data_IF_960889446666
#
_entry.id   IF_960889446666
#
_cell.length_a   1.000
_cell.length_b   1.000
_cell.length_c   1.000
_cell.angle_alpha   90.00
_cell.angle_beta   90.00
_cell.angle_gamma   90.00
#
_symmetry.space_group_name_H-M   'P 1'
#
loop_
_entity.id
_entity.type
_entity.pdbx_description
1 polymer ?
#
# COMPACT_ATOMS: atom_id res chain seq x y z
N UNK A 1 28.96 -0.82 39.79
CA UNK A 1 28.70 -0.63 38.65
C UNK A 1 28.74 -1.64 37.36
N UNK A 2 28.51 -1.53 36.23
CA UNK A 2 28.79 -3.03 35.62
C UNK A 2 29.99 -2.38 34.24
N UNK A 3 31.30 -3.50 34.49
CA UNK A 3 32.31 -3.20 33.20
C UNK A 3 31.48 -4.05 32.09
N UNK A 4 31.24 -3.02 30.94
CA UNK A 4 30.83 -3.30 29.60
C UNK A 4 31.83 -3.48 28.58
N UNK A 5 32.10 -4.82 28.16
CA UNK A 5 33.31 -5.07 26.86
C UNK A 5 32.53 -4.76 25.50
N UNK A 6 32.71 -4.15 24.69
CA UNK A 6 31.96 -3.82 23.54
C UNK A 6 32.67 -3.39 22.51
N UNK A 7 32.26 -4.38 20.98
CA UNK A 7 32.44 -3.96 20.03
C UNK A 7 31.82 -3.32 18.66
N UNK A 8 32.21 -2.24 17.80
CA UNK A 8 31.19 -1.76 17.20
C UNK A 8 30.49 -2.90 16.05
N UNK A 9 29.18 -2.63 15.91
CA UNK A 9 28.72 -3.37 14.73
C UNK A 9 28.85 -3.40 13.14
N UNK A 10 29.84 -4.14 13.02
CA UNK A 10 30.20 -4.61 11.22
C UNK A 10 29.59 -4.28 10.64
N UNK A 11 28.06 -4.25 10.42
CA UNK A 11 27.24 -4.37 9.37
C UNK A 11 27.12 -2.82 8.96
N UNK A 12 27.27 -2.12 9.60
CA UNK A 12 27.26 -0.24 9.58
C UNK A 12 28.43 0.02 8.79
N UNK A 13 28.11 1.10 7.73
CA UNK A 13 29.27 1.78 7.49
C UNK A 13 29.04 3.18 8.47
N UNK A 14 30.47 3.68 8.79
CA UNK A 14 30.58 5.05 9.81
C UNK A 14 30.87 5.86 9.35
N UNK A 15 31.25 5.86 7.92
CA UNK A 15 31.91 6.96 6.70
C UNK A 15 30.57 7.51 6.14
N UNK A 16 29.88 8.03 7.33
CA UNK A 16 28.54 8.99 6.40
C UNK A 16 28.02 9.46 8.18
N UNK A 17 27.65 10.70 7.56
CA UNK A 17 26.63 11.64 9.07
C UNK A 17 26.19 10.96 9.89
N UNK A 18 25.35 9.82 9.93
CA UNK A 18 24.46 8.81 10.45
C UNK A 18 25.14 7.24 10.06
N UNK A 19 25.30 6.56 10.89
CA UNK A 19 25.52 4.88 10.94
C UNK A 19 24.69 4.39 9.98
N UNK A 20 25.23 3.98 8.52
CA UNK A 20 24.11 3.32 7.86
C UNK A 20 24.23 2.12 7.12
N UNK A 21 23.28 1.05 6.88
CA UNK A 21 23.62 -0.18 6.11
C UNK A 21 23.03 0.02 4.80
N UNK A 22 23.35 0.10 3.54
CA UNK A 22 23.30 -0.13 2.85
C UNK A 22 22.91 -1.28 1.66
N UNK A 23 20.96 -2.01 1.77
CA UNK A 23 21.08 -3.00 1.20
C UNK A 23 20.95 -2.87 -0.40
N UNK A 24 21.68 -3.55 -0.92
CA UNK A 24 21.48 -3.69 -2.63
C UNK A 24 20.22 -4.56 -3.28
N UNK A 25 19.05 -3.72 -3.45
CA UNK A 25 17.59 -4.45 -4.00
C UNK A 25 17.90 -4.64 -5.20
N UNK A 26 19.02 -3.88 -5.99
CA UNK A 26 18.77 -4.23 -7.47
C UNK A 26 17.69 -3.80 -8.53
N UNK A 27 16.25 -2.76 -7.51
CA UNK A 27 15.81 -2.36 -8.16
C UNK A 27 15.06 -1.19 -7.56
N UNK A 28 14.42 0.00 -7.82
CA UNK A 28 13.96 1.04 -7.43
C UNK A 28 12.56 0.54 -6.29
N UNK A 29 13.11 0.68 -4.79
CA UNK A 29 12.01 0.20 -3.67
C UNK A 29 10.72 1.78 -3.95
N UNK A 30 9.41 1.17 -4.23
CA UNK A 30 8.22 2.42 -3.98
C UNK A 30 7.97 3.23 -2.98
N UNK A 31 7.52 1.54 -1.87
CA UNK A 31 7.07 1.47 -0.65
C UNK A 31 7.76 0.94 0.48
N UNK A 32 8.12 1.29 1.41
CA UNK A 32 8.58 0.68 2.64
C UNK A 32 7.21 0.72 3.64
N UNK A 33 7.43 -0.27 4.64
CA UNK A 33 7.08 -0.32 5.64
C UNK A 33 6.91 -1.47 6.53
N UNK A 34 7.69 -0.93 7.71
CA UNK A 34 8.03 -1.98 8.82
C UNK A 34 6.40 -3.11 9.38
N UNK A 35 6.15 -3.96 9.11
CA UNK A 35 5.22 -5.31 10.01
C UNK A 35 5.99 -5.41 11.40
N UNK A 36 5.16 -4.80 12.73
CA UNK A 36 5.82 -4.86 14.20
C UNK A 36 5.33 -5.91 14.47
N UNK A 37 4.72 -7.24 14.12
CA UNK A 37 4.71 -8.49 14.87
C UNK A 37 5.88 -9.20 14.08
N UNK A 38 6.09 -9.38 13.30
CA UNK A 38 7.11 -10.02 11.51
C UNK A 38 8.07 -9.89 12.18
N UNK A 39 8.48 -8.19 12.42
CA UNK A 39 9.52 -7.38 12.56
C UNK A 39 10.26 -7.45 11.08
N UNK A 40 9.35 -6.75 9.38
CA UNK A 40 9.74 -7.01 8.67
C UNK A 40 9.21 -5.57 7.38
N UNK A 41 9.91 -5.67 6.97
CA UNK A 41 9.74 -4.63 5.21
C UNK A 41 9.13 -5.10 4.44
N UNK A 42 8.66 -4.33 3.12
CA UNK A 42 8.03 -5.16 2.06
C UNK A 42 7.94 -4.00 0.74
N UNK A 43 9.15 -4.27 -0.75
CA UNK A 43 8.84 -3.83 -1.65
C UNK A 43 9.38 -4.53 -2.98
N UNK A 44 9.10 -3.91 -4.49
CA UNK A 44 8.12 -4.17 -5.26
C UNK A 44 8.50 -4.34 -6.86
N UNK A 45 8.02 -5.09 -7.53
CA UNK A 45 8.25 -5.90 -9.18
C UNK A 45 7.61 -6.74 -10.42
N UNK A 46 6.38 -6.75 -10.69
CA UNK A 46 5.92 -7.42 -12.00
C UNK A 46 4.50 -7.34 -12.56
N UNK A 47 3.91 -8.09 -13.99
CA UNK A 47 2.38 -7.77 -14.47
C UNK A 47 2.30 -8.96 -15.37
N UNK A 48 0.88 -8.75 -16.39
CA UNK A 48 0.40 -9.65 -17.58
C UNK A 48 -0.62 -8.23 -18.49
N UNK A 49 -0.94 -8.60 -20.07
CA UNK A 49 -1.58 -8.21 -20.76
C UNK A 49 -3.11 -8.20 -20.98
N UNK A 50 -3.46 -7.11 -21.61
CA UNK A 50 -5.20 -6.88 -21.94
C UNK A 50 -5.44 -5.80 -23.02
N UNK A 51 -6.48 -6.08 -23.78
CA UNK A 51 -7.26 -5.32 -24.71
C UNK A 51 -8.33 -5.07 -24.92
N UNK A 52 -9.54 -4.30 -24.85
CA UNK A 52 -10.97 -4.29 -24.67
C UNK A 52 -12.07 -4.62 -23.12
N UNK A 53 -13.48 -5.08 -23.89
CA UNK A 53 -13.88 -5.59 -22.21
C UNK A 53 -14.23 -7.08 -22.61
N UNK A 54 -13.50 -7.99 -23.13
CA UNK A 54 -13.48 -9.43 -22.99
C UNK A 54 -11.93 -9.90 -23.14
N UNK A 55 -11.81 -11.14 -22.77
CA UNK A 55 -10.40 -11.45 -21.80
C UNK A 55 -9.85 -12.38 -23.05
N UNK A 56 -9.55 -11.84 -24.18
CA UNK A 56 -8.94 -12.68 -25.47
C UNK A 56 -7.43 -11.95 -25.30
N UNK A 57 -6.69 -12.84 -25.43
CA UNK A 57 -4.76 -12.80 -25.18
C UNK A 57 -4.24 -12.94 -26.67
N UNK A 58 -3.88 -11.74 -27.20
CA UNK A 58 -2.91 -11.75 -28.30
C UNK A 58 -1.60 -11.16 -28.08
N UNK A 59 -0.86 -11.62 -28.87
CA UNK A 59 0.94 -11.74 -29.37
C UNK A 59 0.75 -10.54 -30.67
N UNK A 60 1.45 -9.66 -30.37
CA UNK A 60 1.91 -8.69 -31.54
C UNK A 60 3.06 -8.83 -32.24
N UNK A 61 2.90 -10.09 -33.77
CA UNK A 61 4.13 -9.97 -34.35
C UNK A 61 4.36 -8.17 -34.56
N UNK A 62 5.71 -7.53 -33.48
CA UNK A 62 6.58 -7.13 -34.36
C UNK A 62 7.46 -7.34 -34.61
N UNK A 63 8.86 -6.88 -35.54
CA UNK A 63 10.00 -6.97 -35.76
C UNK A 63 11.21 -6.69 -34.39
N UNK A 64 11.83 -7.60 -34.54
CA UNK A 64 13.24 -7.65 -33.52
C UNK A 64 13.97 -5.96 -33.09
N UNK A 65 13.63 -5.02 -33.89
CA UNK A 65 14.18 -4.04 -33.84
C UNK A 65 13.15 -2.94 -33.63
N UNK A 66 11.90 -3.36 -33.00
CA UNK A 66 11.03 -2.84 -32.70
C UNK A 66 11.10 -2.23 -30.96
N UNK A 67 11.04 -1.12 -30.56
CA UNK A 67 11.26 -0.48 -29.33
C UNK A 67 9.98 -0.50 -28.21
N UNK A 68 9.89 -1.71 -27.52
CA UNK A 68 8.82 -1.81 -27.00
C UNK A 68 8.79 -0.73 -25.75
N UNK A 69 7.82 0.00 -25.28
CA UNK A 69 7.57 1.01 -24.40
C UNK A 69 7.69 0.14 -23.24
N UNK A 70 8.60 1.24 -22.36
CA UNK A 70 8.63 1.14 -20.92
C UNK A 70 7.62 0.39 -20.29
N UNK A 71 7.61 -0.56 -19.28
CA UNK A 71 6.61 -1.08 -18.43
C UNK A 71 6.79 -1.38 -17.32
N UNK A 72 6.01 -0.20 -16.38
CA UNK A 72 6.53 -0.53 -14.69
C UNK A 72 5.50 -1.71 -14.47
N UNK A 73 5.88 -2.26 -12.85
CA UNK A 73 5.86 -3.66 -12.65
C UNK A 73 6.04 -3.34 -10.84
N UNK A 74 4.94 -4.27 -10.36
CA UNK A 74 5.02 -4.41 -8.54
C UNK A 74 5.31 -5.48 -8.05
N UNK A 75 5.57 -6.09 -7.16
CA UNK A 75 5.72 -7.35 -6.38
C UNK A 75 5.74 -6.87 -4.79
N UNK A 76 5.60 -7.87 -3.66
CA UNK A 76 6.28 -7.76 -2.49
C UNK A 76 7.18 -8.66 -1.99
N UNK A 77 8.56 -8.07 -1.62
CA UNK A 77 9.28 -8.77 -1.00
C UNK A 77 9.88 -8.90 1.13
N UNK A 78 9.17 -9.44 1.56
CA UNK A 78 9.44 -9.88 2.64
C UNK A 78 10.97 -9.81 3.18
N UNK A 79 11.54 -8.64 4.10
CA UNK A 79 12.77 -9.06 4.54
C UNK A 79 13.15 -8.79 6.03
N UNK A 80 13.92 -9.53 6.43
CA UNK A 80 14.24 -9.32 7.90
C UNK A 80 15.23 -8.70 8.15
N UNK A 81 15.10 -7.47 9.11
CA UNK A 81 16.52 -7.04 9.48
C UNK A 81 17.57 -8.26 10.37
N UNK A 82 17.18 -8.90 10.77
CA UNK A 82 18.37 -9.72 11.29
C UNK A 82 19.11 -10.86 10.59
N UNK A 83 17.99 -11.69 9.59
CA UNK A 83 18.93 -12.29 8.41
C UNK A 83 19.67 -11.21 7.42
N UNK A 84 19.02 -9.72 7.41
CA UNK A 84 19.75 -8.96 6.54
C UNK A 84 19.16 -9.28 4.77
N UNK A 85 18.41 -9.93 4.39
CA UNK A 85 18.09 -10.37 3.17
C UNK A 85 16.80 -10.81 3.31
N UNK A 86 16.37 -10.42 2.08
CA UNK A 86 14.86 -11.11 1.91
C UNK A 86 14.47 -12.74 1.76
N UNK A 87 13.56 -12.95 2.71
CA UNK A 87 13.34 -14.08 3.64
C UNK A 87 12.29 -15.11 2.45
N UNK A 88 10.95 -14.29 1.82
CA UNK A 88 9.98 -14.74 0.93
C UNK A 88 9.39 -13.07 0.23
N UNK A 89 9.61 -13.71 -1.03
CA UNK A 89 8.95 -12.87 -2.48
C UNK A 89 7.20 -13.45 -2.22
N UNK A 90 6.30 -12.38 -2.69
CA UNK A 90 5.09 -12.69 -2.89
C UNK A 90 4.61 -12.27 -3.88
N UNK A 91 4.82 -12.62 -5.15
CA UNK A 91 4.37 -11.82 -6.57
C UNK A 91 2.92 -11.48 -6.41
N UNK A 92 2.56 -10.18 -6.88
CA UNK A 92 1.32 -9.70 -6.94
C UNK A 92 1.17 -9.22 -8.61
N UNK A 93 0.19 -9.45 -9.33
CA UNK A 93 -0.79 -9.04 -10.26
C UNK A 93 -0.90 -7.84 -10.16
N UNK A 94 -0.01 -6.67 -11.13
CA UNK A 94 -0.20 -5.53 -11.56
C UNK A 94 -0.36 -4.54 -10.34
N UNK A 95 0.02 -3.08 -10.07
CA UNK A 95 -0.38 -2.09 -8.78
C UNK A 95 0.38 -0.53 -9.65
N UNK A 96 -0.54 0.36 -9.23
CA UNK A 96 -0.03 1.71 -9.36
C UNK A 96 -0.15 2.35 -7.82
N UNK A 97 -0.86 1.80 -6.96
CA UNK A 97 -0.59 2.51 -5.72
C UNK A 97 -0.55 0.88 -4.33
N UNK A 98 0.67 1.35 -3.47
CA UNK A 98 0.92 0.44 -2.56
C UNK A 98 0.97 1.21 -1.11
N UNK A 99 0.24 2.16 -0.53
CA UNK A 99 0.14 2.25 0.78
C UNK A 99 -0.21 1.72 1.40
N UNK A 100 0.93 0.76 2.63
CA UNK A 100 1.03 -0.54 3.01
C UNK A 100 0.05 0.25 4.64
N UNK A 101 -0.87 -0.57 5.31
CA UNK A 101 -1.73 -0.09 5.85
C UNK A 101 -0.84 -1.18 7.33
N UNK A 102 -0.92 -0.31 8.51
CA UNK A 102 -0.25 -0.87 9.53
C UNK A 102 -1.24 -1.84 9.88
N UNK A 103 -1.37 -3.02 10.73
CA UNK A 103 -2.14 -3.40 11.97
C UNK A 103 -2.09 -2.89 12.91
N UNK A 104 -2.36 -2.43 13.88
CA UNK A 104 -3.24 -1.75 15.35
C UNK A 104 -2.00 -1.92 16.34
N UNK A 105 -2.47 -0.63 16.82
CA UNK A 105 -1.63 -0.40 17.97
C UNK A 105 -2.17 -1.20 19.35
N UNK A 106 -1.50 -2.12 20.07
CA UNK A 106 -1.75 -2.69 21.16
C UNK A 106 -3.40 -3.79 21.40
N UNK A 107 -3.26 -5.11 21.47
CA UNK A 107 -4.07 -6.13 21.24
C UNK A 107 -4.81 -6.52 20.52
N UNK A 108 -4.30 -6.15 19.59
CA UNK A 108 -5.08 -6.45 17.68
C UNK A 108 -4.08 -6.91 16.69
N UNK A 109 -4.15 -7.50 15.90
CA UNK A 109 -3.31 -8.57 15.34
C UNK A 109 -2.74 -7.83 14.44
N UNK A 110 -1.56 -7.78 14.00
CA UNK A 110 -1.07 -7.30 12.68
C UNK A 110 -1.24 -7.58 11.60
N UNK A 111 -1.91 -6.66 10.34
CA UNK A 111 -2.25 -7.01 9.09
C UNK A 111 -1.43 -6.34 8.44
N UNK A 112 -0.84 -7.02 7.10
CA UNK A 112 -0.23 -6.39 5.92
C UNK A 112 -1.14 -6.46 5.19
N UNK A 113 -1.76 -4.93 4.80
CA UNK A 113 -3.02 -4.41 3.69
C UNK A 113 -2.26 -3.54 2.48
N UNK A 114 -2.50 -4.33 1.28
CA UNK A 114 -2.12 -4.01 -0.03
C UNK A 114 -3.31 -3.78 -0.48
N UNK A 115 -3.14 -2.56 -1.44
CA UNK A 115 -4.43 -2.31 -2.09
C UNK A 115 -3.29 -2.38 -4.22
N UNK A 116 -4.11 -2.98 -5.09
CA UNK A 116 -3.24 -2.54 -6.20
C UNK A 116 -4.42 -1.57 -6.93
N UNK A 117 -4.15 -0.83 -8.14
CA UNK A 117 -4.79 -0.33 -8.91
C UNK A 117 -4.05 -0.82 -10.37
N UNK A 118 -5.00 -0.92 -11.14
CA UNK A 118 -5.09 -1.15 -12.64
C UNK A 118 -5.57 -0.18 -13.71
N UNK A 119 -4.28 0.70 -14.07
CA UNK A 119 -4.59 1.48 -15.21
C UNK A 119 -4.06 0.54 -16.26
N UNK A 120 -5.10 0.67 -17.76
CA UNK A 120 -4.65 -0.04 -18.85
C UNK A 120 -4.60 1.32 -20.02
N UNK A 121 -4.67 2.04 -19.97
CA UNK A 121 -4.65 3.66 -20.96
C UNK A 121 -5.90 3.93 -20.31
N UNK A 122 -6.06 5.26 -20.95
CA UNK A 122 -7.64 6.16 -20.83
C UNK A 122 -9.19 5.41 -21.25
N UNK A 123 -9.14 4.78 -22.15
CA UNK A 123 -10.57 4.23 -22.60
C UNK A 123 -10.67 2.85 -21.93
N UNK A 124 -10.05 2.46 -21.11
CA UNK A 124 -10.24 1.54 -19.99
C UNK A 124 -10.92 1.68 -19.01
N UNK A 125 -11.79 1.79 -18.70
CA UNK A 125 -12.35 1.71 -17.23
C UNK A 125 -11.03 1.23 -15.88
N UNK A 126 -10.43 1.93 -15.14
CA UNK A 126 -9.39 1.66 -14.23
C UNK A 126 -10.56 0.06 -12.92
N UNK A 127 -9.64 -0.59 -12.39
CA UNK A 127 -10.10 -1.49 -11.73
C UNK A 127 -9.11 -1.62 -10.21
N UNK A 128 -9.54 -2.08 -8.75
CA UNK A 128 -8.90 -1.93 -8.05
C UNK A 128 -8.80 -3.28 -7.21
N UNK A 129 -7.80 -4.01 -6.70
CA UNK A 129 -8.06 -4.77 -5.76
C UNK A 129 -7.22 -4.17 -4.56
N UNK A 130 -7.91 -4.95 -3.20
CA UNK A 130 -7.94 -5.36 -2.07
C UNK A 130 -7.40 -6.66 -1.47
N UNK A 131 -5.79 -6.92 -0.95
CA UNK A 131 -5.27 -7.75 -0.65
C UNK A 131 -4.91 -7.90 0.74
N UNK A 132 -5.26 -8.64 1.73
CA UNK A 132 -5.11 -8.90 3.10
C UNK A 132 -4.24 -9.82 3.29
N UNK A 133 -3.24 -9.50 4.58
CA UNK A 133 -2.24 -10.92 4.67
C UNK A 133 -2.10 -11.01 6.31
N UNK A 134 -2.38 -12.17 6.70
CA UNK A 134 -1.93 -12.38 8.17
C UNK A 134 -0.11 -12.80 7.92
N UNK A 135 0.54 -11.96 8.84
CA UNK A 135 2.39 -12.16 8.72
C UNK A 135 2.82 -13.45 9.87
N UNK A 136 2.55 -14.52 10.36
CA UNK A 136 3.00 -15.15 11.57
C UNK A 136 4.28 -15.34 11.51
N UNK A 137 4.65 -14.55 13.22
CA UNK A 137 5.96 -13.52 13.62
C UNK A 137 6.57 -15.34 13.95
N UNK A 138 6.56 -15.98 14.10
CA UNK A 138 7.47 -17.17 14.00
C UNK A 138 8.22 -18.06 13.28
N UNK A 139 6.88 -18.17 11.77
CA UNK A 139 7.47 -19.06 10.41
C UNK A 139 7.94 -18.19 9.25
N UNK A 140 8.18 -16.99 9.44
CA UNK A 140 8.44 -16.26 7.81
C UNK A 140 7.79 -16.76 7.01
N UNK A 141 6.13 -16.96 7.06
CA UNK A 141 5.56 -16.90 6.10
C UNK A 141 4.10 -16.24 6.24
N UNK A 142 3.94 -15.45 5.03
CA UNK A 142 2.65 -14.87 5.31
C UNK A 142 1.64 -15.30 4.71
N UNK A 143 0.73 -15.12 5.10
CA UNK A 143 -0.67 -16.49 4.43
C UNK A 143 -1.84 -15.27 3.93
N UNK A 144 -2.10 -15.21 2.92
CA UNK A 144 -3.90 -14.63 2.16
C UNK A 144 -5.08 -14.77 2.96
N UNK A 145 -5.78 -13.59 3.91
CA UNK A 145 -6.93 -13.60 4.20
C UNK A 145 -8.01 -13.05 3.62
N UNK A 146 -7.65 -12.09 3.31
CA UNK A 146 -8.76 -11.37 1.81
C UNK A 146 -8.02 -11.26 0.23
N UNK A 147 -8.55 -11.69 -0.73
CA UNK A 147 -8.14 -11.15 -1.99
C UNK A 147 -9.19 -10.83 -2.76
N UNK A 148 -9.57 -9.77 -2.95
CA UNK A 148 -11.12 -9.46 -3.79
C UNK A 148 -10.66 -8.13 -4.63
N UNK A 149 -11.34 -8.23 -5.86
CA UNK A 149 -11.46 -7.08 -7.00
C UNK A 149 -12.46 -6.05 -6.74
N UNK A 150 -12.03 -4.63 -6.29
CA UNK A 150 -13.28 -3.79 -6.20
C UNK A 150 -13.66 -2.83 -7.67
N UNK A 151 -14.95 -1.96 -7.53
CA UNK A 151 -15.06 -1.78 -8.76
C UNK A 151 -14.70 -0.21 -9.06
N UNK A 152 -13.80 0.24 -8.93
CA UNK A 152 -12.97 1.27 -9.08
C UNK A 152 -11.52 0.65 -8.46
N UNK A 153 -10.43 1.61 -8.88
CA UNK A 153 -8.72 1.16 -8.68
C UNK A 153 -9.02 2.73 -7.33
N UNK A 154 -7.36 1.87 -6.68
CA UNK A 154 -7.55 2.51 -5.03
C UNK A 154 -6.52 3.23 -4.76
N UNK A 155 -7.00 4.07 -5.15
CA UNK A 155 -5.79 5.24 -5.08
C UNK A 155 -4.86 5.55 -3.52
N UNK A 156 -5.73 5.43 -2.83
CA UNK A 156 -4.75 5.41 -1.10
C UNK A 156 -5.60 4.65 -0.12
N UNK A 157 -4.71 4.24 0.64
CA UNK A 157 -5.41 3.58 2.41
C UNK A 157 -4.65 4.47 2.73
N UNK A 158 -5.62 5.00 4.66
CA UNK A 158 -4.46 4.84 5.77
C UNK A 158 -5.56 4.28 6.71
N UNK A 159 -4.92 3.67 7.85
CA UNK A 159 -5.70 3.36 9.03
C UNK A 159 -6.27 4.23 9.84
N UNK A 160 -7.76 4.97 9.84
CA UNK A 160 -8.18 5.20 10.46
C UNK A 160 -8.62 4.12 11.84
N UNK A 161 -9.04 4.45 12.98
CA UNK A 161 -9.07 3.76 14.18
C UNK A 161 -9.88 2.35 13.76
N UNK A 162 -9.02 1.60 13.99
CA UNK A 162 -9.43 0.20 13.16
C UNK A 162 -10.66 0.23 11.84
N UNK A 163 -10.15 1.22 11.16
CA UNK A 163 -10.47 0.03 9.47
C UNK A 163 -10.64 1.73 8.52
N UNK A 164 -10.33 1.60 7.27
CA UNK A 164 -10.86 2.04 5.68
C UNK A 164 -10.17 1.81 5.03
N UNK A 165 -10.36 1.78 3.72
CA UNK A 165 -10.11 1.97 2.21
C UNK A 165 -10.68 2.50 1.25
N UNK A 166 -10.55 3.22 0.18
CA UNK A 166 -11.08 3.71 -1.20
C UNK A 166 -10.95 3.67 -2.43
N UNK A 167 -11.47 3.88 -3.75
CA UNK A 167 -11.77 3.78 -4.51
C UNK A 167 -11.92 5.64 -5.35
N UNK A 168 -11.28 5.81 -6.83
CA UNK A 168 -11.28 7.02 -6.95
C UNK A 168 -12.23 8.15 -7.03
N UNK A 169 -13.71 7.88 -6.87
CA UNK A 169 -14.44 8.90 -6.70
C UNK A 169 -14.96 8.84 -5.50
N UNK A 170 -14.67 8.27 -4.31
CA UNK A 170 -15.69 8.12 -3.05
C UNK A 170 -14.54 7.65 -1.52
N UNK A 171 -14.83 8.14 -0.69
CA UNK A 171 -14.02 7.73 0.56
C UNK A 171 -14.82 6.93 1.38
N UNK A 172 -14.60 5.65 1.19
CA UNK A 172 -15.16 4.64 2.31
C UNK A 172 -14.72 4.69 2.87
N UNK A 173 -15.07 3.82 4.28
CA UNK A 173 -14.39 3.30 5.09
C UNK A 173 -15.38 1.43 5.55
N UNK A 174 -14.11 0.96 5.15
CA UNK A 174 -14.71 -0.85 5.23
C UNK A 174 -14.13 -1.32 6.58
N UNK A 175 -14.86 -1.78 7.85
CA UNK A 175 -14.58 -2.28 9.01
C UNK A 175 -14.25 -4.16 8.33
N UNK A 176 -13.12 -4.42 8.48
CA UNK A 176 -12.71 -6.35 8.19
C UNK A 176 -12.99 -6.91 9.35
N UNK A 177 -13.87 -7.55 9.12
CA UNK A 177 -14.24 -8.73 10.31
C UNK A 177 -14.45 -10.16 9.59
N UNK A 178 -14.20 -10.98 10.36
CA UNK A 178 -14.66 -12.80 10.02
C UNK A 178 -13.82 -12.96 8.35
N UNK A 179 -12.76 -12.34 8.26
CA UNK A 179 -12.32 -12.21 7.28
C UNK A 179 -13.04 -11.45 6.25
N UNK A 180 -13.70 -10.76 6.01
CA UNK A 180 -14.13 -10.25 4.85
C UNK A 180 -14.41 -8.24 5.15
N UNK A 181 -14.80 -7.99 4.15
CA UNK A 181 -14.44 -6.08 4.33
C UNK A 181 -16.32 -5.85 4.28
N UNK A 182 -16.43 -5.04 5.33
CA UNK A 182 -18.16 -4.52 5.14
C UNK A 182 -18.10 -2.85 5.73
N UNK A 183 -18.76 -2.46 4.50
CA UNK A 183 -18.93 -1.22 4.62
C UNK A 183 -19.44 -0.39 5.37
N UNK A 184 -19.45 0.73 5.91
CA UNK A 184 -19.33 1.45 7.31
C UNK A 184 -19.99 2.60 6.97
N UNK A 185 -18.86 3.69 6.38
CA UNK A 185 -19.50 4.89 5.65
C UNK A 185 -18.86 4.91 4.25
N UNK A 186 -19.78 6.37 3.72
CA UNK A 186 -18.84 6.87 2.07
C UNK A 186 -19.18 8.05 2.50
N UNK A 187 -17.99 9.18 1.65
CA UNK A 187 -18.05 10.57 1.37
C UNK A 187 -17.83 10.60 -0.04
N UNK A 188 -18.50 11.71 -0.96
CA UNK A 188 -17.98 11.80 -2.00
C UNK A 188 -16.53 12.73 -2.25
N UNK A 189 -15.01 12.16 -3.09
CA UNK A 189 -14.25 13.15 -2.96
C UNK A 189 -14.21 14.04 -4.25
N UNK A 190 -13.12 14.40 -4.65
CA UNK A 190 -13.04 15.65 -5.93
C UNK A 190 -12.21 15.31 -6.95
N UNK A 191 -11.50 15.27 -7.14
CA UNK A 191 -10.83 15.04 -8.07
C UNK A 191 -10.11 13.63 -8.20
N UNK A 192 -8.79 13.49 -7.38
CA UNK A 192 -7.79 12.37 -7.25
C UNK A 192 -7.10 12.60 -5.93
N UNK A 193 -7.32 11.51 -5.23
CA UNK A 193 -6.58 11.23 -3.80
C UNK A 193 -5.43 10.33 -3.79
N UNK A 194 -4.44 10.88 -3.84
CA UNK A 194 -2.89 10.47 -4.35
C UNK A 194 -2.18 10.04 -2.72
N UNK A 195 -3.01 10.81 -1.70
CA UNK A 195 -2.48 10.51 0.02
C UNK A 195 -3.70 10.68 0.95
N UNK A 196 -3.71 9.45 2.06
CA UNK A 196 -4.17 9.29 3.12
C UNK A 196 -3.42 9.76 4.47
N UNK A 197 -3.72 10.73 5.74
CA UNK A 197 -3.16 10.51 6.68
C UNK A 197 -4.06 10.61 8.05
N UNK A 198 -3.85 9.54 8.51
CA UNK A 198 -4.93 9.10 9.73
C UNK A 198 -4.50 9.50 11.12
N UNK A 199 -5.29 10.49 12.18
CA UNK A 199 -5.02 10.68 13.75
C UNK A 199 -6.18 10.73 14.06
N UNK A 200 -6.52 9.07 14.92
CA UNK A 200 -7.36 8.66 15.43
C UNK A 200 -8.52 8.94 14.41
N UNK A 201 -10.05 9.75 14.81
CA UNK A 201 -11.29 9.59 13.73
C UNK A 201 -10.86 10.69 13.27
N UNK A 202 -9.88 11.66 12.73
CA UNK A 202 -9.68 12.46 11.87
C UNK A 202 -8.70 11.69 9.86
N UNK A 203 -9.20 12.18 9.24
CA UNK A 203 -8.42 12.06 8.00
C UNK A 203 -8.58 13.44 6.97
N UNK A 204 -6.93 13.35 7.23
CA UNK A 204 -6.07 14.31 6.10
C UNK A 204 -6.20 13.69 4.61
N UNK A 205 -6.82 14.29 3.90
CA UNK A 205 -7.26 13.96 2.37
C UNK A 205 -6.43 15.05 1.19
N UNK A 206 -5.47 14.28 0.58
CA UNK A 206 -4.56 14.79 -0.17
C UNK A 206 -5.05 14.94 -1.63
N UNK A 207 -5.50 16.00 -2.45
CA UNK A 207 -5.90 15.53 -3.83
C UNK A 207 -4.71 16.04 -4.53
N UNK A 208 -4.54 15.58 -5.71
CA UNK A 208 -3.26 16.05 -6.65
C UNK A 208 -3.84 17.65 -7.16
N UNK A 209 -4.76 17.85 -7.07
CA UNK A 209 -5.48 19.47 -7.63
C UNK A 209 -6.70 19.95 -6.83
N UNK A 210 -6.83 19.61 -5.81
CA UNK A 210 -7.54 20.28 -4.53
C UNK A 210 -6.94 20.55 -3.31
N UNK A 211 -5.74 20.53 -3.08
CA UNK A 211 -5.55 20.69 -1.96
C UNK A 211 -5.43 19.75 -0.87
N UNK A 212 -5.84 20.29 0.73
CA UNK A 212 -6.10 19.19 1.38
C UNK A 212 -8.11 19.57 2.05
N UNK A 213 -8.35 17.95 2.19
CA UNK A 213 -9.56 18.28 2.75
C UNK A 213 -9.28 17.70 4.22
N UNK A 214 -9.89 18.15 5.15
CA UNK A 214 -10.24 17.40 6.69
C UNK A 214 -11.37 16.69 7.15
N UNK A 215 -11.40 15.18 7.31
CA UNK A 215 -12.35 14.66 7.69
C UNK A 215 -12.52 14.19 9.39
N UNK A 216 -13.63 13.88 9.23
CA UNK A 216 -13.75 13.08 10.55
C UNK A 216 -14.56 12.06 10.73
N UNK A 217 -13.95 11.11 10.77
CA UNK A 217 -15.00 9.53 11.00
C UNK A 217 -15.83 9.69 12.40
N UNK A 218 -17.14 9.41 12.84
CA UNK A 218 -18.34 9.66 13.85
C UNK A 218 -18.34 8.17 14.25
N UNK A 219 -17.97 7.46 14.69
CA UNK A 219 -18.09 6.08 14.77
C UNK A 219 -19.74 5.87 14.78
N UNK A 220 -19.86 6.02 16.14
CA UNK A 220 -21.08 5.94 16.49
C UNK A 220 -22.58 6.27 15.53
N UNK A 221 -22.31 7.02 14.48
CA UNK A 221 -23.53 7.17 13.26
C UNK A 221 -22.70 6.67 12.21
N UNK A 222 -21.36 5.98 12.23
CA UNK A 222 -21.11 5.41 11.17
C UNK A 222 -21.29 6.49 9.36
N UNK A 223 -20.43 7.61 10.40
CA UNK A 223 -20.75 8.95 8.94
C UNK A 223 -19.36 9.49 9.00
N UNK A 224 -19.37 9.67 7.58
CA UNK A 224 -18.47 10.51 7.39
C UNK A 224 -18.59 12.00 7.22
N UNK A 225 -17.85 13.15 7.69
CA UNK A 225 -17.82 14.02 7.45
C UNK A 225 -16.84 15.16 7.30
N UNK A 226 -16.97 16.31 6.61
CA UNK A 226 -15.83 17.20 6.29
C UNK A 226 -16.12 18.16 7.45
N UNK A 227 -14.64 18.24 7.92
CA UNK A 227 -14.62 19.69 8.85
C UNK A 227 -14.09 21.06 8.74
N UNK A 228 -13.11 20.48 7.68
CA UNK A 228 -12.37 21.89 6.67
C UNK A 228 -12.16 21.39 5.60
N UNK A 229 -11.90 22.45 4.75
CA UNK A 229 -11.16 22.25 3.44
C UNK A 229 -10.30 23.26 3.34
N UNK A 230 -9.32 23.26 2.50
CA UNK A 230 -8.46 24.42 1.53
C UNK A 230 -9.22 24.43 0.67
N UNK A 231 -9.14 25.90 0.00
CA UNK A 231 -10.01 26.16 -0.79
C UNK A 231 -9.29 27.14 -2.24
N UNK A 232 -7.75 26.83 -1.57
CA UNK A 232 -7.23 27.19 -2.81
C UNK A 232 -6.54 25.98 -3.43
N UNK A 233 -5.76 26.33 -4.97
CA UNK A 233 -5.70 25.09 -5.35
C UNK A 233 -3.95 25.40 -4.86
N UNK A 234 -3.24 24.75 -4.78
CA UNK A 234 -2.03 24.04 -4.35
C UNK A 234 -1.16 23.94 -5.57
N UNK A 235 -0.21 24.89 -6.02
CA UNK A 235 0.60 24.77 -7.45
C UNK A 235 2.33 24.79 -6.53
#
# INVERSE_FOLDING_TARGET
GELRICVLPTHLSYDAPWPVRKVPLRCTPHFITYHLESKTYAPTKQYWKFNGDDKELRDEERSDRFPWPNRDRFYIQLFSPSLGSPFQALRFSWTTSVPLLRGPTHGQRGYIVISTSFCYGEDVTPRGYIRIYDAAPHQNKIKTVYDKEQKGPITAISSVMDSSWQPWDKIYIFQFKNKDLYGVAFIDSQIYIHQLACLKNFILVADVMKSVDLLQFQQDYRTLSIISKDSKPLE
#
